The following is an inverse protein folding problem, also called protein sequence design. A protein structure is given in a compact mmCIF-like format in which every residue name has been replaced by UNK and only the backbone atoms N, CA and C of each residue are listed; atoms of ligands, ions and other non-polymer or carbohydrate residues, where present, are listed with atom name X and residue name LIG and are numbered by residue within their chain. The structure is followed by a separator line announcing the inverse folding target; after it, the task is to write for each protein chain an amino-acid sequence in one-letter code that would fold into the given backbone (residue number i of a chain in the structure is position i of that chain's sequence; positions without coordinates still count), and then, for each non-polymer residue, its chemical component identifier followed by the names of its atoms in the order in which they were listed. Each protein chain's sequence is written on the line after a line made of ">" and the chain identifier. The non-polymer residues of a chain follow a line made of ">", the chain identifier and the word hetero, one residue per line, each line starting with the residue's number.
data_IF_515395759045
#
_entry.id   IF_515395759045
#
_cell.length_a   1.000
_cell.length_b   1.000
_cell.length_c   1.000
_cell.angle_alpha   90.00
_cell.angle_beta   90.00
_cell.angle_gamma   90.00
#
_symmetry.space_group_name_H-M   'P 1'
#
loop_
_entity.id
_entity.type
_entity.pdbx_description
1 polymer ?
#
# COMPACT_ATOMS: atom_id res chain seq x y z
N UNK A 1 6.59 -23.54 -11.23
CA UNK A 1 8.33 -23.31 -10.82
C UNK A 1 8.75 -22.62 -11.93
N UNK A 2 8.31 -22.24 -13.37
CA UNK A 2 8.88 -21.50 -13.87
C UNK A 2 9.46 -19.75 -13.63
N UNK A 3 8.63 -18.93 -12.44
CA UNK A 3 8.83 -17.66 -11.99
C UNK A 3 9.73 -17.37 -11.10
N UNK A 4 10.30 -18.15 -10.69
CA UNK A 4 11.44 -17.61 -9.52
C UNK A 4 12.67 -17.55 -10.25
N UNK A 5 13.32 -18.05 -11.46
CA UNK A 5 14.26 -17.68 -12.30
C UNK A 5 14.44 -15.96 -12.09
N UNK A 6 13.55 -14.86 -12.70
CA UNK A 6 13.71 -13.48 -12.75
C UNK A 6 14.33 -12.93 -11.69
N UNK A 7 13.63 -13.63 -10.31
CA UNK A 7 14.45 -12.24 -8.92
C UNK A 7 16.07 -12.17 -8.85
N UNK A 8 16.66 -13.48 -9.56
CA UNK A 8 18.13 -13.52 -9.67
C UNK A 8 19.16 -12.33 -10.14
N UNK A 9 18.56 -11.10 -10.83
CA UNK A 9 19.12 -10.67 -11.58
C UNK A 9 18.31 -8.75 -10.21
N UNK A 10 18.87 -9.05 -9.56
CA UNK A 10 18.80 -7.34 -8.78
C UNK A 10 19.89 -6.78 -9.22
N UNK A 11 19.68 -6.15 -10.11
CA UNK A 11 20.62 -4.71 -10.51
C UNK A 11 21.47 -3.81 -9.49
N UNK A 12 22.04 -3.52 -8.83
CA UNK A 12 22.76 -2.88 -7.58
C UNK A 12 22.22 -1.58 -7.57
N UNK A 13 21.07 -1.29 -7.87
CA UNK A 13 20.00 -0.72 -6.78
C UNK A 13 19.04 -1.59 -6.45
N UNK A 14 19.28 -1.51 -4.86
CA UNK A 14 18.10 -2.20 -4.20
C UNK A 14 16.71 -1.59 -4.06
N UNK A 15 16.31 -0.82 -5.38
CA UNK A 15 15.00 -0.19 -5.85
C UNK A 15 14.59 -0.30 -7.11
N UNK A 16 13.27 -0.75 -7.28
CA UNK A 16 12.52 -0.86 -8.36
C UNK A 16 11.74 0.40 -8.54
N UNK A 17 12.29 1.44 -9.26
CA UNK A 17 11.56 2.69 -9.70
C UNK A 17 10.58 2.56 -10.78
N UNK A 18 9.48 2.16 -10.68
CA UNK A 18 8.20 2.46 -11.57
C UNK A 18 7.86 4.28 -11.91
N UNK A 19 7.97 4.72 -13.17
CA UNK A 19 7.38 6.10 -13.13
C UNK A 19 5.79 6.04 -12.79
N UNK A 20 5.48 7.38 -13.06
CA UNK A 20 3.65 7.36 -12.41
C UNK A 20 3.37 6.63 -13.98
N UNK A 21 1.94 5.94 -13.73
CA UNK A 21 1.27 5.72 -15.30
C UNK A 21 0.14 5.69 -14.42
N UNK A 22 -1.08 6.66 -15.47
CA UNK A 22 -2.24 6.29 -15.24
C UNK A 22 -2.95 4.76 -15.54
N UNK A 23 -2.40 4.78 -16.16
CA UNK A 23 -2.82 3.23 -16.62
C UNK A 23 -2.24 1.57 -15.41
N UNK A 24 -1.33 2.25 -14.23
CA UNK A 24 -1.32 1.36 -13.59
C UNK A 24 -2.07 1.38 -12.11
N UNK A 25 -2.03 0.86 -11.47
CA UNK A 25 -3.15 0.91 -10.24
C UNK A 25 -1.77 1.45 -9.07
N UNK A 26 -1.95 2.03 -7.98
CA UNK A 26 -1.14 3.32 -7.60
C UNK A 26 -1.32 2.55 -6.19
N UNK A 27 -0.55 2.27 -5.56
CA UNK A 27 -0.18 1.67 -3.92
C UNK A 27 0.64 3.14 -3.63
N UNK A 28 0.54 3.74 -1.91
CA UNK A 28 1.26 4.53 -1.57
C UNK A 28 1.99 3.33 -0.63
N UNK A 29 2.54 3.28 -0.03
CA UNK A 29 3.47 2.92 1.51
C UNK A 29 4.22 3.83 2.37
N UNK A 30 3.30 4.42 3.32
CA UNK A 30 2.61 5.36 4.15
C UNK A 30 3.81 4.40 5.23
N UNK A 31 4.86 5.61 5.87
CA UNK A 31 5.65 5.36 7.07
C UNK A 31 5.15 6.60 7.85
N UNK A 32 4.23 6.50 9.06
CA UNK A 32 3.57 7.79 10.02
C UNK A 32 4.56 8.37 10.89
N UNK A 33 5.74 8.55 10.25
CA UNK A 33 7.13 9.27 10.67
C UNK A 33 7.34 10.10 9.37
N UNK A 34 8.83 10.67 10.35
CA UNK A 34 9.61 11.54 9.37
C UNK A 34 10.59 10.53 8.52
N UNK A 35 10.60 11.06 7.35
CA UNK A 35 11.56 10.42 6.26
C UNK A 35 13.28 9.31 7.48
N UNK A 36 13.35 10.53 8.25
CA UNK A 36 14.53 9.63 8.52
C UNK A 36 14.56 8.65 9.77
N UNK A 37 13.30 8.80 10.04
CA UNK A 37 12.93 7.59 11.09
C UNK A 37 12.46 6.59 10.17
N UNK A 38 11.39 6.30 9.00
CA UNK A 38 11.16 5.43 8.16
C UNK A 38 12.34 4.82 7.07
N UNK A 39 13.34 5.41 6.78
CA UNK A 39 14.50 4.88 6.03
C UNK A 39 14.95 3.66 6.52
N UNK A 40 15.40 3.12 7.44
CA UNK A 40 16.29 2.56 7.91
C UNK A 40 15.13 1.15 7.63
N UNK A 41 13.48 1.45 7.92
CA UNK A 41 13.12 0.03 7.99
C UNK A 41 12.81 -0.60 6.44
N UNK A 42 13.38 -2.26 6.72
CA UNK A 42 13.54 -2.86 5.37
C UNK A 42 12.28 -3.64 4.91
N UNK A 43 11.36 -3.80 5.88
CA UNK A 43 10.14 -4.28 5.55
C UNK A 43 8.93 -3.41 4.49
N UNK A 44 9.22 -2.38 4.24
CA UNK A 44 8.60 -1.43 3.58
C UNK A 44 9.15 -1.43 2.43
N UNK A 45 10.40 -1.20 2.60
CA UNK A 45 11.20 -1.20 1.19
C UNK A 45 11.30 -2.59 0.47
N UNK A 46 11.01 -3.99 1.18
CA UNK A 46 10.80 -5.14 0.43
C UNK A 46 9.74 -5.11 -0.53
N UNK A 47 8.30 -4.81 0.45
CA UNK A 47 6.99 -4.61 -0.17
C UNK A 47 7.39 -3.32 -1.01
N UNK A 48 7.73 -2.45 -1.07
CA UNK A 48 7.88 -1.60 -2.20
C UNK A 48 8.07 -2.10 -3.05
N UNK A 49 9.48 -2.84 -3.28
CA UNK A 49 10.44 -3.73 -4.20
C UNK A 49 9.50 -4.65 -5.10
N UNK A 50 8.88 -5.23 -4.51
CA UNK A 50 8.02 -6.49 -4.68
C UNK A 50 6.63 -5.75 -5.74
N UNK A 51 5.82 -5.09 -4.59
CA UNK A 51 4.99 -4.56 -5.45
C UNK A 51 5.67 -3.44 -7.33
N UNK A 52 6.44 -2.94 -6.73
CA UNK A 52 6.98 -2.51 -8.08
C UNK A 52 7.42 -3.42 -8.85
N UNK A 53 7.61 -4.67 -9.25
CA UNK A 53 8.31 -5.73 -9.77
C UNK A 53 6.51 -6.42 -10.37
N UNK A 54 5.57 -6.01 -9.74
CA UNK A 54 4.51 -6.55 -10.29
C UNK A 54 4.06 -5.56 -11.98
N UNK A 55 3.96 -6.07 -12.80
CA UNK A 55 3.06 -5.28 -13.69
C UNK A 55 2.24 -4.45 -13.87
N UNK A 56 1.27 -4.41 -13.16
CA UNK A 56 0.06 -3.89 -13.81
C UNK A 56 -0.13 -2.74 -12.24
N UNK A 57 1.04 -2.83 -11.47
CA UNK A 57 1.29 -1.97 -10.23
C UNK A 57 2.37 -0.83 -10.25
N UNK A 58 1.72 0.01 -9.52
CA UNK A 58 2.97 1.32 -8.87
C UNK A 58 3.20 1.54 -7.42
N UNK A 59 3.86 1.45 -6.93
CA UNK A 59 4.45 1.61 -5.94
C UNK A 59 5.14 2.79 -5.57
N UNK A 60 5.11 3.95 -4.42
CA UNK A 60 5.54 4.64 -3.71
C UNK A 60 5.98 4.92 -2.27
N UNK A 61 6.98 4.69 -2.01
CA UNK A 61 6.95 5.18 -0.48
C UNK A 61 7.05 6.65 -0.08
N UNK A 62 6.00 6.95 1.05
CA UNK A 62 5.94 8.32 1.44
C UNK A 62 5.64 8.31 3.10
N UNK A 63 5.74 9.75 3.53
CA UNK A 63 6.55 9.80 4.81
C UNK A 63 5.35 10.92 5.13
N UNK A 64 5.64 11.31 6.47
CA UNK A 64 4.16 12.24 7.39
C UNK A 64 4.82 13.71 6.58
N UNK A 65 5.79 14.28 6.23
CA UNK A 65 6.58 15.26 5.60
C UNK A 65 5.90 15.26 4.21
N UNK A 66 6.12 14.49 3.54
CA UNK A 66 6.15 14.19 2.30
C UNK A 66 4.76 14.28 1.72
N UNK A 67 3.63 13.80 2.67
CA UNK A 67 2.41 12.53 2.03
C UNK A 67 1.28 13.72 1.04
N UNK A 68 1.45 14.02 -0.12
CA UNK A 68 0.58 13.69 -1.10
C UNK A 68 -0.11 12.32 -1.32
N UNK A 69 -1.54 12.51 -0.95
CA UNK A 69 -2.08 10.71 -1.56
C UNK A 69 -3.13 10.99 -2.18
N UNK A 70 -3.10 11.83 -3.10
CA UNK A 70 -4.04 11.90 -4.29
C UNK A 70 -3.66 10.89 -5.76
N UNK A 71 -4.44 10.51 -5.98
CA UNK A 71 -4.32 9.07 -7.12
C UNK A 71 -3.80 8.25 -6.64
N UNK A 72 -3.82 7.67 -5.32
CA UNK A 72 -3.22 6.10 -4.92
C UNK A 72 -4.71 5.49 -4.86
N UNK A 73 -4.71 4.17 -4.96
CA UNK A 73 -5.93 3.40 -5.03
C UNK A 73 -5.97 2.79 -3.45
N UNK A 74 -4.85 2.26 -3.25
CA UNK A 74 -4.01 1.64 -1.62
C UNK A 74 -3.13 2.37 -0.92
N UNK A 75 -3.30 2.50 0.66
CA UNK A 75 -2.78 3.45 1.25
C UNK A 75 -2.31 2.39 2.24
N UNK A 76 -1.29 1.52 2.16
CA UNK A 76 -0.64 0.29 3.01
C UNK A 76 0.54 1.37 3.70
N UNK A 77 0.16 1.07 5.46
CA UNK A 77 0.83 2.13 6.78
C UNK A 77 1.89 0.93 7.28
N UNK A 78 2.79 1.42 7.80
CA UNK A 78 3.47 0.58 8.35
C UNK A 78 3.68 1.18 9.96
N UNK A 79 3.32 0.17 10.94
CA UNK A 79 3.21 0.91 12.17
C UNK A 79 4.82 0.75 13.18
N UNK A 80 5.24 1.23 12.99
CA UNK A 80 6.48 0.68 13.93
C UNK A 80 6.54 0.81 15.41
N UNK A 81 6.17 2.06 15.87
CA UNK A 81 5.55 2.61 17.50
C UNK A 81 4.51 3.29 17.63
N UNK A 82 3.76 2.98 18.85
CA UNK A 82 1.95 3.53 19.24
C UNK A 82 2.07 4.97 18.60
N UNK A 83 3.25 5.35 18.58
CA UNK A 83 3.23 7.00 18.29
C UNK A 83 2.65 7.58 16.66
N UNK A 84 2.96 6.18 16.06
CA UNK A 84 2.73 6.15 14.83
C UNK A 84 0.98 6.39 14.08
N UNK A 85 -0.07 5.85 15.53
CA UNK A 85 -1.46 6.05 15.26
C UNK A 85 -1.57 7.50 15.45
N UNK A 86 -0.94 7.89 16.24
CA UNK A 86 -1.22 9.85 16.00
C UNK A 86 -0.75 9.95 14.96
N UNK A 87 0.01 10.18 13.98
CA UNK A 87 0.30 10.37 13.28
C UNK A 87 0.15 10.00 12.10
N UNK A 88 -0.72 8.95 11.94
CA UNK A 88 -1.66 8.78 10.94
C UNK A 88 -3.29 9.51 11.07
N UNK A 89 -3.08 9.76 11.66
CA UNK A 89 -4.51 10.49 11.91
C UNK A 89 -4.36 12.00 11.27
N UNK A 90 -2.74 12.21 11.85
CA UNK A 90 -2.43 13.78 10.71
C UNK A 90 -2.05 13.83 9.48
N UNK A 91 -1.48 12.81 8.94
CA UNK A 91 -2.01 12.03 7.62
C UNK A 91 -2.91 12.45 6.77
N UNK A 92 -4.05 11.52 7.35
CA UNK A 92 -5.62 11.96 6.57
C UNK A 92 -5.92 13.50 6.91
N UNK A 93 -5.78 13.93 8.10
CA UNK A 93 -6.52 15.18 8.54
C UNK A 93 -5.82 16.10 7.31
N UNK A 94 -4.27 16.21 6.77
CA UNK A 94 -3.39 16.92 5.90
C UNK A 94 -3.78 16.62 4.22
N UNK A 95 -4.44 15.48 4.21
CA UNK A 95 -4.60 14.77 2.52
C UNK A 95 -6.31 15.20 2.43
N UNK A 96 -6.97 15.99 3.86
CA UNK A 96 -8.62 15.92 3.67
C UNK A 96 -9.27 14.72 2.88
N UNK A 97 -8.57 13.43 3.57
CA UNK A 97 -8.99 11.93 3.86
C UNK A 97 -9.59 11.72 5.17
N UNK A 98 -10.98 11.44 5.13
CA UNK A 98 -11.81 11.22 6.51
C UNK A 98 -11.41 9.64 6.94
N UNK A 99 -11.95 9.62 8.27
CA UNK A 99 -11.32 9.04 8.86
C UNK A 99 -12.41 7.67 9.50
N UNK A 100 -13.63 8.10 9.12
CA UNK A 100 -14.71 7.17 9.30
C UNK A 100 -14.22 6.23 7.53
N UNK A 101 -14.55 4.61 7.39
CA UNK A 101 -14.17 4.10 6.06
C UNK A 101 -15.24 4.69 4.92
N UNK A 102 -16.06 4.42 6.05
CA UNK A 102 -17.64 4.48 4.85
C UNK A 102 -18.17 5.90 3.92
N UNK A 103 -17.27 6.88 4.77
CA UNK A 103 -17.07 8.57 4.24
C UNK A 103 -15.37 8.80 2.92
N UNK A 104 -14.93 7.68 2.90
CA UNK A 104 -13.67 7.32 2.00
C UNK A 104 -13.87 7.48 0.22
N UNK A 105 -13.83 9.13 -0.07
CA UNK A 105 -14.03 8.92 -1.75
C UNK A 105 -12.94 8.12 -2.33
N UNK A 106 -13.24 7.76 -3.34
CA UNK A 106 -12.15 7.39 -4.10
C UNK A 106 -11.61 5.58 -4.15
N UNK A 107 -12.42 4.81 -2.94
CA UNK A 107 -12.31 3.62 -2.94
C UNK A 107 -10.48 3.46 -2.55
N UNK A 108 -10.05 3.97 -1.67
CA UNK A 108 -9.06 3.52 -1.10
C UNK A 108 -8.73 2.69 0.21
N UNK A 109 -8.49 1.55 -0.10
CA UNK A 109 -8.31 0.29 0.27
C UNK A 109 -6.86 0.65 1.85
N UNK A 110 -7.24 0.92 2.86
CA UNK A 110 -6.27 0.65 3.59
C UNK A 110 -5.64 -0.04 4.68
N UNK A 111 -4.64 -0.40 4.48
CA UNK A 111 -3.98 -1.92 5.15
C UNK A 111 -2.77 -1.11 6.10
N UNK A 112 -3.00 -1.92 7.10
CA UNK A 112 -1.64 -1.64 8.55
C UNK A 112 -0.97 -3.15 8.78
N UNK A 113 0.23 -3.07 8.61
CA UNK A 113 1.43 -3.44 9.61
C UNK A 113 2.58 -3.22 10.27
N UNK A 114 3.45 -4.16 10.46
CA UNK A 114 4.84 -3.83 11.26
C UNK A 114 4.46 -3.92 12.56
N UNK A 115 5.25 -3.51 13.01
CA UNK A 115 5.39 -4.24 14.68
C UNK A 115 4.68 -4.17 15.73
N UNK A 116 3.57 -2.45 15.64
CA UNK A 116 3.13 -2.14 16.88
C UNK A 116 1.75 -2.54 16.83
N UNK A 117 1.01 -2.53 15.57
CA UNK A 117 -0.10 -3.44 14.83
C UNK A 117 0.39 -4.72 15.47
N UNK A 118 1.33 -5.39 14.98
CA UNK A 118 1.05 -6.82 14.84
C UNK A 118 1.11 -7.13 16.45
N UNK A 119 1.22 -6.56 17.21
CA UNK A 119 1.12 -6.13 18.98
C UNK A 119 -0.08 -6.18 19.37
N UNK A 120 -1.24 -4.68 18.94
CA UNK A 120 -2.54 -4.92 19.07
C UNK A 120 -3.33 -4.29 17.95
N UNK A 121 -4.34 -4.57 17.19
CA UNK A 121 -4.76 -3.85 16.22
C UNK A 121 -5.80 -2.96 16.67
N UNK A 122 -6.47 -3.01 17.84
CA UNK A 122 -7.71 -3.16 18.10
C UNK A 122 -7.49 -1.22 18.24
N UNK A 123 -6.32 -0.48 18.64
CA UNK A 123 -6.66 1.17 18.11
C UNK A 123 -6.80 1.43 16.77
N UNK A 124 -6.61 0.62 15.86
CA UNK A 124 -6.55 0.71 14.28
C UNK A 124 -7.72 0.12 13.65
N UNK A 125 -8.71 -0.56 14.25
CA UNK A 125 -9.96 -1.50 14.08
C UNK A 125 -11.20 -0.79 12.91
N UNK A 126 -11.03 0.35 13.74
CA UNK A 126 -12.35 1.06 12.95
C UNK A 126 -12.02 1.97 11.82
N UNK A 127 -10.33 2.10 11.44
CA UNK A 127 -9.56 3.12 10.47
C UNK A 127 -8.90 2.19 9.88
N UNK A 128 -8.46 1.05 9.56
CA UNK A 128 -7.62 0.31 8.90
C UNK A 128 -8.56 -0.87 8.12
N UNK A 129 -8.69 -1.13 6.68
CA UNK A 129 -9.51 -2.32 6.46
C UNK A 129 -9.20 -3.71 6.40
N UNK A 130 -7.98 -3.99 6.29
CA UNK A 130 -6.86 -4.81 6.20
C UNK A 130 -5.35 -4.99 7.05
N UNK A 131 -5.42 -6.10 8.10
CA UNK A 131 -4.02 -6.03 8.78
C UNK A 131 -3.50 -7.19 8.35
N UNK A 132 -2.17 -6.93 8.30
CA UNK A 132 -1.15 -7.72 7.90
C UNK A 132 -0.23 -8.28 9.02
N UNK A 133 -0.23 -9.32 9.83
CA UNK A 133 0.30 -9.24 10.67
C UNK A 133 1.57 -10.52 10.74
N UNK A 134 2.70 -9.92 11.32
CA UNK A 134 4.06 -10.82 10.43
C UNK A 134 4.33 -10.80 9.03
N UNK A 135 4.76 -11.05 8.83
CA UNK A 135 5.49 -11.11 7.46
C UNK A 135 4.31 -11.11 6.30
N UNK A 136 4.01 -10.54 5.23
CA UNK A 136 3.20 -10.34 4.42
C UNK A 136 3.45 -9.90 3.11
N UNK A 137 4.49 -10.12 2.88
CA UNK A 137 4.98 -10.25 1.05
C UNK A 137 3.99 -11.21 0.55
N UNK A 138 4.07 -12.33 0.43
CA UNK A 138 3.36 -13.20 -0.06
C UNK A 138 1.69 -12.79 -0.19
N UNK A 139 1.29 -12.68 0.99
CA UNK A 139 -0.15 -12.28 1.50
C UNK A 139 -1.07 -11.02 0.73
N UNK A 140 0.21 -9.86 0.57
CA UNK A 140 0.47 -8.91 -0.17
C UNK A 140 -0.33 -9.34 -1.75
N UNK A 141 0.47 -9.58 -2.06
CA UNK A 141 0.81 -9.79 -3.69
C UNK A 141 -0.31 -10.68 -3.85
N UNK A 142 -1.06 -11.70 -3.31
CA UNK A 142 -2.91 -12.21 -3.68
C UNK A 142 -3.68 -11.32 -3.00
N UNK A 143 -3.51 -10.42 -2.25
CA UNK A 143 -4.65 -9.23 -1.99
C UNK A 143 -4.59 -8.24 -3.34
N UNK A 144 -3.43 -7.90 -4.07
CA UNK A 144 -3.24 -6.81 -4.81
C UNK A 144 -3.59 -7.55 -6.21
N UNK A 145 -3.50 -9.09 -6.72
CA UNK A 145 -3.69 -9.86 -7.40
C UNK A 145 -5.28 -10.15 -7.68
N UNK A 146 -5.86 -10.56 -6.51
CA UNK A 146 -7.52 -10.39 -5.89
C UNK A 146 -8.08 -9.01 -6.61
N UNK A 147 -7.62 -8.35 -6.06
CA UNK A 147 -8.38 -6.98 -6.69
C UNK A 147 -8.08 -6.51 -8.27
N UNK A 148 -7.22 -7.07 -8.62
CA UNK A 148 -6.95 -6.79 -10.14
C UNK A 148 -8.22 -7.34 -11.06
N UNK A 149 -8.13 -9.18 -10.57
CA UNK A 149 -8.75 -9.85 -11.31
C UNK A 149 -10.65 -9.30 -11.15
N UNK A 150 -11.09 -8.55 -9.99
CA UNK A 150 -12.31 -8.13 -10.21
C UNK A 150 -12.51 -7.04 -10.70
N UNK A 151 -11.78 -5.74 -10.35
CA UNK A 151 -11.69 -4.68 -11.53
C UNK A 151 -11.81 -5.35 -13.27
N UNK A 152 -11.12 -6.36 -13.55
CA UNK A 152 -11.28 -6.99 -15.01
C UNK A 152 -12.59 -7.58 -14.79
N UNK A 153 -13.29 -8.14 -14.11
CA UNK A 153 -14.12 -8.69 -14.43
C UNK A 153 -15.45 -7.78 -14.28
N UNK A 154 -15.33 -6.60 -13.55
CA UNK A 154 -16.29 -5.94 -13.44
C UNK A 154 -16.52 -4.55 -14.89
N UNK A 155 -15.57 -4.62 -15.44
CA UNK A 155 -15.08 -3.77 -16.86
C UNK A 155 -15.36 -4.49 -18.25
N UNK A 156 -15.33 -6.14 -17.51
CA UNK A 156 -16.19 -6.71 -19.25
C UNK A 156 -17.47 -6.58 -18.89
N UNK A 157 -18.47 -6.60 -17.56
CA UNK A 157 -19.50 -6.61 -17.48
C UNK A 157 -20.67 -5.50 -17.84
N UNK A 158 -19.60 -4.66 -17.29
CA UNK A 158 -20.87 -3.46 -18.01
C UNK A 158 -19.52 -2.99 -19.23
N UNK A 159 -19.21 -3.72 -19.99
CA UNK A 159 -18.80 -3.38 -21.77
C UNK A 159 -20.12 -4.45 -22.18
N UNK A 160 -20.77 -5.68 -21.85
CA UNK A 160 -21.55 -6.42 -22.48
C UNK A 160 -22.71 -6.25 -21.93
N UNK A 161 -23.24 -4.98 -21.03
CA UNK A 161 -24.44 -4.26 -20.60
C UNK A 161 -24.37 -2.98 -21.39
N UNK A 162 -23.54 -2.46 -22.73
CA UNK A 162 -23.25 -1.52 -23.12
C UNK A 162 -23.46 -2.16 -24.75
N UNK A 163 -23.16 -3.29 -25.02
CA UNK A 163 -23.29 -3.83 -26.39
C UNK A 163 -24.61 -3.98 -26.66
#
# INVERSE_FOLDING_TARGET
>A
MREFKEIKELKESPVIEKGWDSKRKNLAIMFPNLYYGGIYGLGPLIIYNLVNGLKDWSCKRRFLDYSDLKGFEFLGFTFQYELDYFNFFKILDKNNISREKEKRENWKIFFGGGPAVSLNTAPMEDYLDVFFLGDCEDSLVEVLDMYSKQLDEEGKENFSKKS
#
